data_IF_753768685732
#
_entry.id   IF_753768685732
#
_cell.length_a   1.000
_cell.length_b   1.000
_cell.length_c   1.000
_cell.angle_alpha   90.00
_cell.angle_beta   90.00
_cell.angle_gamma   90.00
#
_symmetry.space_group_name_H-M   'P 1'
#
loop_
_entity.id
_entity.type
_entity.pdbx_description
1 polymer ?
#
# COMPACT_ATOMS: atom_id res chain seq x y z
N UNK A 1 12.59 10.56 17.34
CA UNK A 1 11.15 9.55 18.27
C UNK A 1 10.79 8.89 17.31
N UNK A 2 10.84 7.11 17.88
CA UNK A 2 9.67 6.48 16.39
C UNK A 2 7.99 6.40 16.14
N UNK A 3 8.28 6.40 15.16
CA UNK A 3 6.58 6.91 14.56
C UNK A 3 5.86 4.94 14.56
N UNK A 4 4.82 5.23 15.10
CA UNK A 4 4.07 3.76 15.10
C UNK A 4 2.92 3.92 15.19
N UNK A 5 2.15 2.91 14.18
CA UNK A 5 1.00 2.84 13.59
C UNK A 5 0.20 1.78 13.37
N UNK A 6 -1.07 2.16 12.91
CA UNK A 6 -1.59 1.11 12.47
C UNK A 6 -2.63 1.03 10.98
N UNK A 7 -2.98 -0.03 10.47
CA UNK A 7 -4.22 0.12 9.62
C UNK A 7 -5.43 0.15 9.90
N UNK A 8 -6.28 0.80 9.43
CA UNK A 8 -7.74 1.12 10.03
C UNK A 8 -8.96 0.49 9.13
N UNK A 9 -9.42 -0.54 8.64
CA UNK A 9 -10.31 -0.30 7.75
C UNK A 9 -12.24 -1.33 8.46
N UNK A 10 -12.52 -2.26 7.69
CA UNK A 10 -13.52 -2.99 7.77
C UNK A 10 -14.80 -2.38 9.00
N UNK A 11 -14.48 -0.83 9.23
CA UNK A 11 -15.14 -0.36 10.17
C UNK A 11 -16.00 0.57 9.77
N UNK A 12 -17.27 1.15 9.91
CA UNK A 12 -18.63 1.67 9.10
C UNK A 12 -18.82 2.95 10.51
N UNK A 13 -18.83 2.61 11.92
CA UNK A 13 -19.29 3.31 12.83
C UNK A 13 -18.67 4.33 13.65
N UNK A 14 -18.92 5.40 13.92
CA UNK A 14 -18.55 6.65 14.04
C UNK A 14 -18.13 6.17 15.86
N UNK A 15 -19.26 5.60 16.53
CA UNK A 15 -19.36 5.21 17.89
C UNK A 15 -18.08 4.14 17.80
N UNK A 16 -17.62 3.40 17.05
CA UNK A 16 -16.79 2.07 16.80
C UNK A 16 -15.42 2.68 17.27
N UNK A 17 -15.21 3.70 16.12
CA UNK A 17 -14.09 4.49 16.00
C UNK A 17 -13.83 5.29 17.22
N UNK A 18 -14.68 5.79 18.37
CA UNK A 18 -14.17 6.35 19.13
C UNK A 18 -13.44 5.62 20.51
N UNK A 19 -14.13 4.39 20.39
CA UNK A 19 -13.75 3.07 20.96
C UNK A 19 -12.19 2.93 20.56
N UNK A 20 -12.01 2.75 19.43
CA UNK A 20 -10.53 1.83 19.04
C UNK A 20 -9.57 3.32 18.86
N UNK A 21 -10.01 4.35 19.18
CA UNK A 21 -9.07 5.39 19.12
C UNK A 21 -8.29 5.41 20.42
N UNK A 22 -9.31 5.07 21.62
CA UNK A 22 -8.85 5.09 22.76
C UNK A 22 -8.02 4.11 23.29
N UNK A 23 -8.54 2.68 22.40
CA UNK A 23 -7.53 1.21 22.57
C UNK A 23 -5.98 1.87 21.77
N UNK A 24 -6.30 2.18 20.44
CA UNK A 24 -5.22 2.39 19.84
C UNK A 24 -4.16 3.45 20.52
N UNK A 25 -4.76 4.45 21.14
CA UNK A 25 -4.10 5.11 22.04
C UNK A 25 -2.76 4.33 23.19
N UNK A 26 -4.28 3.19 23.82
CA UNK A 26 -3.43 2.63 24.67
C UNK A 26 -2.20 1.72 24.47
N UNK A 27 -2.49 1.46 22.77
CA UNK A 27 -1.43 0.34 22.92
C UNK A 27 -0.22 1.58 21.86
N UNK A 28 0.16 2.75 22.44
CA UNK A 28 1.13 3.61 22.16
C UNK A 28 0.94 4.00 20.94
N UNK A 29 -0.02 4.26 19.35
CA UNK A 29 0.20 4.45 18.22
C UNK A 29 0.09 5.67 18.12
N UNK A 30 1.10 6.21 17.30
CA UNK A 30 1.39 8.37 17.06
C UNK A 30 0.51 8.48 16.06
N UNK A 31 0.04 7.95 15.24
CA UNK A 31 -0.42 7.88 13.66
C UNK A 31 -1.65 6.26 12.97
N UNK A 32 -2.85 6.85 12.45
CA UNK A 32 -3.64 5.46 11.62
C UNK A 32 -3.66 5.57 10.36
N UNK A 33 -3.76 4.40 9.86
CA UNK A 33 -3.32 4.70 8.45
C UNK A 33 -5.18 4.55 8.28
N UNK A 34 -6.00 5.21 7.49
CA UNK A 34 -7.09 5.38 7.17
C UNK A 34 -7.61 4.50 5.77
N UNK A 35 -7.57 3.37 6.13
CA UNK A 35 -8.16 2.59 4.10
C UNK A 35 -9.69 3.32 3.78
N UNK A 36 -9.43 3.69 2.84
CA UNK A 36 -10.98 4.00 2.27
C UNK A 36 -10.73 3.62 0.76
N UNK A 37 -11.99 2.91 0.41
CA UNK A 37 -12.19 2.81 -1.60
C UNK A 37 -13.08 3.65 -2.25
N UNK A 38 -13.59 3.46 -2.96
CA UNK A 38 -14.15 4.34 -3.75
C UNK A 38 -15.86 3.76 -3.44
N UNK A 39 -16.12 3.20 -3.06
CA UNK A 39 -17.12 2.66 -2.18
C UNK A 39 -17.50 4.32 -1.54
N UNK A 40 -16.58 4.38 -0.20
CA UNK A 40 -16.53 4.96 0.63
C UNK A 40 -16.90 6.82 0.03
N UNK A 41 -15.93 7.09 -1.42
CA UNK A 41 -16.33 8.30 -1.81
C UNK A 41 -17.93 8.49 -2.34
N UNK A 42 -18.64 7.07 -2.48
CA UNK A 42 -19.88 7.85 -3.14
C UNK A 42 -21.15 7.70 -2.15
N UNK A 43 -20.84 6.53 -1.52
CA UNK A 43 -21.78 5.74 -0.14
C UNK A 43 -21.28 6.58 1.12
N UNK A 44 -20.13 6.95 1.53
CA UNK A 44 -19.67 7.04 3.03
C UNK A 44 -18.84 8.26 3.04
N UNK A 45 -19.09 9.45 2.30
CA UNK A 45 -18.15 10.26 2.47
C UNK A 45 -18.15 11.53 3.39
N UNK A 46 -19.41 11.66 4.15
CA UNK A 46 -19.92 12.35 5.14
C UNK A 46 -19.09 11.80 6.51
N UNK A 47 -19.17 9.95 6.51
CA UNK A 47 -18.89 8.80 7.69
C UNK A 47 -17.18 9.34 7.66
N UNK A 48 -16.72 8.58 6.61
CA UNK A 48 -15.21 9.19 6.16
C UNK A 48 -14.74 10.27 6.84
N UNK A 49 -14.87 11.20 6.39
CA UNK A 49 -14.70 12.71 6.74
C UNK A 49 -14.58 13.04 8.18
N UNK A 50 -16.14 12.25 8.75
CA UNK A 50 -15.74 12.53 10.33
C UNK A 50 -14.56 11.72 11.07
N UNK A 51 -14.56 10.86 10.43
CA UNK A 51 -12.98 9.73 11.08
C UNK A 51 -12.04 10.09 10.88
N UNK A 52 -11.56 10.88 9.60
CA UNK A 52 -10.43 11.91 9.66
C UNK A 52 -9.88 12.73 10.60
N UNK A 53 -11.66 13.60 11.00
CA UNK A 53 -11.53 14.65 12.49
C UNK A 53 -11.29 13.83 13.54
N UNK A 54 -11.80 13.23 13.98
CA UNK A 54 -12.13 12.40 14.91
C UNK A 54 -10.26 11.98 15.46
N UNK A 55 -10.20 11.27 14.62
CA UNK A 55 -8.17 10.60 14.30
C UNK A 55 -7.49 12.41 14.75
N UNK A 56 -7.89 12.96 14.25
CA UNK A 56 -6.80 14.32 13.94
C UNK A 56 -7.25 14.95 15.78
N UNK A 57 -8.15 14.84 15.97
CA UNK A 57 -9.07 15.75 17.52
C UNK A 57 -8.85 14.49 18.46
N UNK A 58 -7.82 13.24 18.04
CA UNK A 58 -7.56 12.50 19.36
C UNK A 58 -5.86 12.76 19.68
N UNK A 59 -5.66 13.90 18.78
CA UNK A 59 -3.89 14.29 18.55
C UNK A 59 -3.21 13.20 17.83
N UNK A 60 -3.91 12.10 16.95
CA UNK A 60 -2.85 11.05 16.07
C UNK A 60 -2.75 11.62 14.60
N UNK A 61 -1.36 11.14 14.19
CA UNK A 61 -1.50 11.15 12.50
C UNK A 61 -2.42 10.75 11.74
N UNK A 62 -2.71 11.20 10.60
CA UNK A 62 -4.16 10.71 9.80
C UNK A 62 -3.63 10.73 8.59
N UNK A 63 -3.08 9.45 8.44
CA UNK A 63 -2.88 9.05 6.94
C UNK A 63 -3.95 8.58 6.01
N UNK A 64 -3.86 8.49 4.79
CA UNK A 64 -5.32 7.79 3.91
C UNK A 64 -4.27 6.55 2.78
N UNK A 65 -5.00 5.74 2.87
CA UNK A 65 -4.66 4.47 2.02
C UNK A 65 -5.89 4.91 0.74
N UNK A 66 -5.66 4.53 -0.57
CA UNK A 66 -6.02 4.43 -1.57
C UNK A 66 -6.78 2.80 -1.42
N UNK A 67 -7.20 2.10 -0.72
CA UNK A 67 -7.97 0.42 -0.48
C UNK A 67 -8.32 0.09 -2.22
N UNK A 68 -7.55 -0.54 -2.29
CA UNK A 68 -7.60 -1.03 -3.91
C UNK A 68 -8.49 -0.10 -5.01
N UNK A 69 -8.18 1.18 -4.54
CA UNK A 69 -8.81 1.91 -5.81
C UNK A 69 -8.00 1.62 -6.67
N UNK A 70 -9.32 1.85 -7.65
CA UNK A 70 -9.13 1.38 -9.59
C UNK A 70 -8.21 0.48 -9.90
N UNK A 71 -7.91 -0.80 -8.43
CA UNK A 71 -7.55 -2.34 -8.69
C UNK A 71 -5.89 -1.80 -9.12
N UNK A 72 -5.49 -1.01 -8.42
CA UNK A 72 -3.65 -0.68 -8.38
C UNK A 72 -3.06 -0.43 -7.58
N UNK A 73 -3.66 -0.53 -6.25
CA UNK A 73 -2.96 -0.52 -4.87
C UNK A 73 -3.36 -1.58 -4.04
N UNK A 74 -2.67 -2.21 -3.15
CA UNK A 74 -2.86 -3.40 -2.15
C UNK A 74 -4.28 -2.81 -1.55
N UNK A 75 -4.92 -4.24 -1.03
CA UNK A 75 -6.07 -3.70 0.05
C UNK A 75 -7.34 -5.06 -0.68
N UNK A 76 -7.97 -5.47 0.05
CA UNK A 76 -9.01 -6.44 0.44
C UNK A 76 -10.41 -5.77 -0.04
N UNK A 77 -10.50 -4.98 -1.21
CA UNK A 77 -11.46 -3.68 -2.25
C UNK A 77 -11.76 -4.38 -3.27
N UNK A 78 -12.52 -4.38 -4.01
CA UNK A 78 -12.73 -4.06 -5.56
C UNK A 78 -13.35 -2.64 -5.82
N UNK A 79 -12.45 -2.22 -6.91
CA UNK A 79 -12.66 -1.04 -7.88
C UNK A 79 -14.01 -1.45 -8.51
N UNK A 80 -14.65 0.21 -7.83
CA UNK A 80 -16.13 0.52 -8.69
C UNK A 80 -16.18 1.28 -9.99
N UNK A 81 -15.13 1.84 -10.38
CA UNK A 81 -14.57 2.37 -11.48
C UNK A 81 -14.54 1.53 -12.32
N UNK A 82 -13.88 0.09 -12.35
CA UNK A 82 -13.17 -0.79 -13.34
C UNK A 82 -14.69 -1.10 -14.75
N UNK A 83 -15.71 -1.76 -13.52
CA UNK A 83 -17.28 -1.71 -14.61
C UNK A 83 -17.78 -0.98 -15.01
N UNK A 84 -17.55 0.31 -14.50
CA UNK A 84 -18.21 1.67 -15.14
C UNK A 84 -17.61 2.56 -16.55
N UNK A 85 -15.85 2.03 -16.66
CA UNK A 85 -14.92 2.38 -17.34
C UNK A 85 -14.25 1.05 -18.25
N UNK A 86 -15.20 0.37 -18.84
CA UNK A 86 -14.30 -1.08 -19.30
C UNK A 86 -13.43 -0.77 -20.47
N UNK A 87 -12.96 1.02 -21.47
CA UNK A 87 -12.28 1.05 -21.65
C UNK A 87 -11.00 1.69 -21.02
N UNK A 88 -11.44 2.03 -19.95
CA UNK A 88 -10.32 2.49 -18.83
C UNK A 88 -9.61 1.49 -18.65
N UNK A 89 -9.75 0.34 -18.77
CA UNK A 89 -9.17 -1.31 -18.09
C UNK A 89 -7.86 -1.60 -18.74
N UNK A 90 -7.21 -2.46 -17.95
CA UNK A 90 -6.28 -2.94 -17.98
C UNK A 90 -6.70 -4.28 -18.85
N UNK A 91 -5.58 -4.42 -19.97
CA UNK A 91 -6.22 -5.59 -21.21
C UNK A 91 -4.78 -6.75 -20.94
N UNK A 92 -4.86 -7.74 -20.35
CA UNK A 92 -3.98 -8.95 -20.66
C UNK A 92 -3.29 -9.18 -21.62
N UNK A 93 -2.02 -9.90 -21.90
CA UNK A 93 -1.48 -10.53 -22.61
C UNK A 93 -2.38 -12.21 -23.52
N UNK A 94 -3.17 -11.90 -23.15
CA UNK A 94 -4.12 -13.22 -23.36
C UNK A 94 -5.03 -12.43 -24.12
N UNK A 95 -5.59 -11.30 -24.28
CA UNK A 95 -7.03 -10.01 -24.22
C UNK A 95 -7.96 -9.86 -23.39
N UNK A 96 -8.09 -10.67 -22.15
CA UNK A 96 -8.77 -10.30 -21.35
C UNK A 96 -8.63 -9.09 -20.46
N UNK A 97 -9.68 -8.31 -20.20
CA UNK A 97 -9.84 -7.47 -19.67
C UNK A 97 -9.50 -7.46 -18.12
N UNK A 98 -8.53 -6.99 -17.33
CA UNK A 98 -8.63 -7.28 -16.38
C UNK A 98 -9.23 -6.09 -15.15
N UNK A 99 -9.52 -6.60 -14.10
CA UNK A 99 -10.83 -6.02 -12.74
C UNK A 99 -9.85 -4.49 -11.91
N UNK A 100 -8.50 -3.96 -13.14
CA UNK A 100 -7.81 -3.35 -12.56
C UNK A 100 -8.03 -1.64 -13.68
N UNK A 101 -7.82 -0.87 -13.38
CA UNK A 101 -7.50 0.66 -14.22
C UNK A 101 -6.12 0.55 -14.98
N UNK A 102 -6.19 1.07 -16.38
CA UNK A 102 -4.71 1.31 -16.72
C UNK A 102 -4.48 2.91 -16.66
N UNK A 103 -3.39 2.95 -16.14
CA UNK A 103 -2.26 4.13 -15.68
C UNK A 103 -2.18 4.92 -16.69
N UNK A 104 -2.53 4.47 -18.08
CA UNK A 104 -1.83 5.64 -19.07
C UNK A 104 -3.77 6.40 -19.29
N UNK A 105 -4.43 5.78 -18.81
CA UNK A 105 -5.82 6.16 -19.01
C UNK A 105 -6.40 7.87 -18.33
N UNK A 106 -6.80 8.94 -19.32
CA UNK A 106 -7.16 10.28 -18.25
C UNK A 106 -8.19 9.77 -17.56
N UNK A 107 -9.26 9.03 -17.56
CA UNK A 107 -9.96 8.91 -16.61
C UNK A 107 -9.48 8.14 -15.38
N UNK A 108 -8.54 7.36 -15.79
CA UNK A 108 -8.21 6.80 -13.98
C UNK A 108 -7.39 8.06 -13.83
N UNK A 109 -6.55 8.63 -14.38
CA UNK A 109 -5.88 9.57 -13.45
C UNK A 109 -6.70 10.47 -12.78
N UNK A 110 -7.73 11.13 -13.82
CA UNK A 110 -8.80 11.90 -13.31
C UNK A 110 -9.80 11.28 -12.19
N UNK A 111 -9.81 10.08 -12.10
CA UNK A 111 -10.60 9.54 -11.03
C UNK A 111 -9.27 9.16 -9.34
N UNK A 112 -8.58 9.02 -9.65
CA UNK A 112 -7.54 9.36 -8.50
C UNK A 112 -6.97 10.65 -8.06
N UNK A 113 -6.79 11.60 -8.93
CA UNK A 113 -6.95 12.78 -8.27
C UNK A 113 -8.05 13.63 -7.05
N UNK A 114 -9.43 13.17 -8.01
CA UNK A 114 -10.43 12.87 -7.47
C UNK A 114 -10.38 12.61 -5.68
N UNK A 115 -9.90 11.00 -5.71
CA UNK A 115 -9.85 10.64 -4.61
C UNK A 115 -8.90 11.12 -3.82
N UNK A 116 -7.58 11.74 -4.17
CA UNK A 116 -6.53 12.49 -3.82
C UNK A 116 -7.63 13.56 -2.82
N UNK A 117 -8.00 14.10 -4.07
CA UNK A 117 -8.66 15.71 -3.46
C UNK A 117 -9.20 15.17 -2.21
N UNK A 118 -10.52 14.61 -2.41
CA UNK A 118 -11.16 14.15 -1.00
C UNK A 118 -10.23 13.36 0.24
N UNK A 119 -9.28 12.82 0.00
CA UNK A 119 -8.44 12.65 1.23
C UNK A 119 -7.78 13.59 1.93
N UNK A 120 -7.29 14.95 1.15
CA UNK A 120 -6.74 15.69 1.51
C UNK A 120 -7.53 17.03 2.54
N UNK A 121 -8.89 16.84 1.28
CA UNK A 121 -10.01 17.70 2.33
C UNK A 121 -10.75 17.14 3.29
N UNK A 122 -10.60 15.97 3.61
CA UNK A 122 -10.92 14.68 4.92
C UNK A 122 -9.93 15.52 6.16
N UNK A 123 -8.85 16.24 5.17
CA UNK A 123 -7.57 16.05 6.33
C UNK A 123 -6.37 15.31 6.59
N UNK A 124 -6.75 14.23 5.65
CA UNK A 124 -5.14 13.38 5.46
C UNK A 124 -3.78 14.29 5.84
N UNK A 125 -2.97 14.08 6.82
CA UNK A 125 -1.22 14.71 6.44
C UNK A 125 -0.41 13.73 5.64
N UNK A 126 -0.50 12.78 5.45
CA UNK A 126 -0.03 11.75 4.76
C UNK A 126 -0.95 11.33 3.55
N UNK A 127 -0.66 10.68 2.34
CA UNK A 127 -0.76 9.80 1.43
C UNK A 127 -0.36 8.52 1.78
N UNK A 128 -0.59 7.88 1.96
CA UNK A 128 -0.08 6.13 1.89
C UNK A 128 -0.43 5.46 0.53
N UNK A 129 0.67 5.48 -0.37
CA UNK A 129 0.53 4.19 -1.18
C UNK A 129 1.10 3.13 -1.13
N UNK A 130 -0.06 2.00 -1.20
CA UNK A 130 0.06 0.87 -0.73
C UNK A 130 0.39 -0.06 -2.09
N UNK A 131 1.58 -0.30 -2.14
CA UNK A 131 2.04 -1.50 -2.96
C UNK A 131 1.27 -1.19 -4.66
N UNK A 132 1.76 -0.08 -5.40
CA UNK A 132 1.08 0.21 -6.24
C UNK A 132 1.61 -0.55 -7.69
N UNK A 133 0.78 -1.17 -8.04
CA UNK A 133 0.89 -2.47 -9.34
C UNK A 133 0.12 -2.46 -10.62
N UNK A 134 0.78 -2.95 -11.52
CA UNK A 134 -0.11 -3.61 -12.58
C UNK A 134 -1.01 -4.90 -11.92
N UNK A 135 -1.94 -5.09 -12.53
CA UNK A 135 -2.92 -6.06 -12.40
C UNK A 135 -2.06 -7.34 -12.15
N UNK A 136 -1.96 -7.57 -11.19
CA UNK A 136 -1.39 -9.30 -10.88
C UNK A 136 -2.30 -10.59 -10.67
N UNK A 137 -2.36 -11.40 -11.49
CA UNK A 137 -2.74 -12.70 -11.74
C UNK A 137 -2.26 -12.84 -10.64
N UNK A 138 -4.23 -13.85 -9.90
CA UNK A 138 -4.02 -14.88 -8.51
C UNK A 138 -3.81 -13.70 -7.41
N UNK A 139 -3.54 -12.86 -7.46
CA UNK A 139 -3.95 -11.76 -6.11
C UNK A 139 -5.12 -11.82 -5.20
N UNK A 140 -5.89 -12.15 -6.05
CA UNK A 140 -7.32 -11.79 -5.54
C UNK A 140 -7.92 -13.37 -5.39
N UNK A 141 -7.21 -14.75 -5.59
CA UNK A 141 -7.11 -15.79 -5.72
C UNK A 141 -8.80 -16.46 -6.12
N UNK A 142 -9.49 -15.51 -7.50
CA UNK A 142 -10.64 -15.84 -7.63
C UNK A 142 -9.93 -16.30 -9.04
N UNK A 143 -8.42 -16.77 -9.80
CA UNK A 143 -8.64 -17.86 -10.83
C UNK A 143 -8.76 -16.87 -12.17
N UNK A 144 -9.08 -15.55 -12.22
CA UNK A 144 -9.62 -14.87 -12.99
C UNK A 144 -8.30 -15.36 -14.73
N UNK A 145 -7.19 -14.77 -14.47
CA UNK A 145 -6.55 -15.11 -15.26
C UNK A 145 -5.29 -16.17 -15.03
N UNK A 146 -4.84 -16.62 -16.24
CA UNK A 146 -3.76 -17.16 -15.97
C UNK A 146 -2.41 -16.95 -15.43
N UNK A 147 -1.30 -17.56 -14.36
CA UNK A 147 -0.77 -17.38 -13.25
C UNK A 147 0.51 -16.24 -14.39
N UNK A 148 1.08 -16.52 -15.31
CA UNK A 148 1.89 -15.74 -16.26
C UNK A 148 1.45 -14.85 -17.47
N UNK A 149 -0.02 -14.39 -17.39
CA UNK A 149 -0.73 -13.48 -17.88
C UNK A 149 -0.05 -11.95 -17.42
N UNK A 150 0.12 -10.81 -18.72
CA UNK A 150 1.03 -9.61 -17.90
C UNK A 150 -0.33 -8.58 -18.87
N UNK A 151 -0.09 -7.27 -17.79
CA UNK A 151 -0.45 -6.42 -17.90
C UNK A 151 0.33 -5.14 -18.40
N UNK A 152 0.08 -3.84 -18.97
CA UNK A 152 -1.33 -3.81 -19.47
C UNK A 152 -0.97 -3.82 -21.17
N UNK A 153 -1.70 -4.50 -22.16
CA UNK A 153 -2.03 -4.70 -23.05
C UNK A 153 -3.23 -4.20 -24.20
N UNK A 154 -3.61 -3.02 -23.35
CA UNK A 154 -4.86 -2.14 -24.01
C UNK A 154 -4.82 -1.18 -25.61
N UNK A 155 -5.26 -1.25 -25.90
CA UNK A 155 -4.98 -0.53 -27.33
C UNK A 155 -3.78 0.77 -27.15
N UNK A 156 -4.52 1.54 -26.25
CA UNK A 156 -2.88 2.40 -25.38
C UNK A 156 -1.29 2.56 -25.61
N UNK A 157 -1.73 1.26 -24.51
CA UNK A 157 -0.98 0.82 -24.21
C UNK A 157 0.08 0.13 -25.00
N UNK A 158 -0.39 -0.52 -26.29
CA UNK A 158 0.53 -1.47 -27.21
C UNK A 158 1.05 -0.48 -28.58
N UNK A 159 0.05 1.10 -28.48
CA UNK A 159 0.23 2.17 -29.27
C UNK A 159 1.31 2.88 -29.05
N UNK A 160 1.77 2.87 -27.51
CA UNK A 160 2.25 3.81 -26.74
C UNK A 160 4.17 2.85 -26.93
N UNK A 161 3.92 1.62 -26.87
CA UNK A 161 4.67 0.66 -26.99
C UNK A 161 5.62 1.03 -28.18
N UNK A 162 4.91 0.36 -29.24
CA UNK A 162 5.01 0.48 -30.91
C UNK A 162 5.77 1.75 -30.91
N UNK A 163 5.52 3.06 -30.44
CA UNK A 163 5.71 3.88 -30.84
C UNK A 163 7.55 4.75 -29.89
N UNK A 164 7.39 4.02 -28.90
CA UNK A 164 9.15 3.88 -28.44
C UNK A 164 9.67 3.28 -28.99
N UNK A 165 9.33 1.62 -28.81
CA UNK A 165 10.45 0.85 -29.22
C UNK A 165 10.60 0.33 -30.48
N UNK A 166 9.66 0.94 -31.73
CA UNK A 166 9.86 0.27 -32.83
C UNK A 166 8.95 -0.85 -33.58
N UNK A 167 8.18 -1.57 -32.51
CA UNK A 167 7.99 -3.14 -32.80
C UNK A 167 6.72 -3.30 -32.12
N UNK A 168 5.89 -4.16 -32.52
CA UNK A 168 4.88 -5.07 -31.78
C UNK A 168 5.22 -5.23 -30.59
N UNK A 169 4.30 -5.24 -29.38
CA UNK A 169 4.20 -5.20 -28.02
C UNK A 169 4.74 -7.01 -27.99
N UNK A 170 5.66 -7.49 -26.93
CA UNK A 170 5.62 -9.22 -26.75
C UNK A 170 4.73 -9.07 -25.57
N UNK A 171 4.26 -10.83 -25.82
CA UNK A 171 3.53 -10.77 -24.88
C UNK A 171 4.29 -11.90 -23.67
N UNK A 172 5.63 -11.64 -24.49
CA UNK A 172 6.46 -12.59 -22.77
C UNK A 172 7.38 -11.56 -22.14
N UNK A 173 7.66 -11.54 -21.43
CA UNK A 173 8.20 -10.36 -20.41
C UNK A 173 9.68 -10.21 -21.26
N UNK A 174 9.92 -9.04 -22.04
CA UNK A 174 11.04 -8.83 -22.29
C UNK A 174 12.00 -7.60 -21.42
N UNK A 175 13.08 -6.90 -21.53
CA UNK A 175 13.53 -5.87 -20.65
C UNK A 175 12.78 -4.62 -21.58
N UNK A 176 12.50 -4.64 -23.01
CA UNK A 176 11.86 -3.63 -23.31
C UNK A 176 10.52 -3.93 -22.48
N UNK A 177 9.74 -4.40 -22.52
CA UNK A 177 8.24 -4.56 -21.95
C UNK A 177 8.23 -4.57 -20.68
N UNK A 178 9.59 -4.87 -19.69
CA UNK A 178 9.64 -4.37 -18.28
C UNK A 178 9.86 -2.99 -17.87
N UNK A 179 10.55 -2.49 -19.40
CA UNK A 179 10.92 -1.00 -19.17
C UNK A 179 10.01 -0.33 -19.32
N UNK A 180 8.56 -0.85 -20.11
CA UNK A 180 7.79 0.21 -20.54
C UNK A 180 6.79 0.01 -19.26
N UNK A 181 6.73 -1.29 -18.74
CA UNK A 181 5.58 -1.57 -17.64
C UNK A 181 6.07 -0.28 -16.30
N UNK A 182 7.41 -0.16 -16.02
CA UNK A 182 7.77 0.19 -15.24
C UNK A 182 7.52 1.98 -15.29
N UNK A 183 7.99 2.47 -16.40
CA UNK A 183 7.42 3.68 -16.91
C UNK A 183 6.26 3.92 -16.84
N UNK A 184 5.10 2.72 -17.10
CA UNK A 184 3.63 3.28 -17.38
C UNK A 184 3.41 3.46 -15.36
N UNK A 185 3.77 2.47 -14.65
CA UNK A 185 3.38 2.95 -13.05
C UNK A 185 4.37 4.45 -12.87
N UNK A 186 5.35 4.23 -13.48
CA UNK A 186 6.39 5.60 -12.96
C UNK A 186 5.85 6.89 -12.96
N UNK A 187 5.26 7.24 -14.31
CA UNK A 187 4.78 8.35 -14.88
C UNK A 187 3.54 8.68 -14.05
N UNK A 188 2.38 7.67 -13.87
CA UNK A 188 1.44 7.40 -13.01
C UNK A 188 1.81 8.01 -11.82
N UNK A 189 2.76 7.64 -11.23
CA UNK A 189 3.28 7.86 -9.14
C UNK A 189 3.39 9.33 -9.43
N UNK A 190 4.34 9.35 -10.50
CA UNK A 190 4.80 10.66 -10.43
C UNK A 190 3.76 12.17 -10.39
N UNK A 191 3.16 11.61 -11.25
CA UNK A 191 2.25 12.71 -11.57
C UNK A 191 1.19 13.05 -10.05
N UNK A 192 0.81 11.46 -9.60
CA UNK A 192 -0.13 12.01 -8.47
C UNK A 192 0.51 12.07 -6.99
N UNK A 193 2.01 11.92 -6.81
CA UNK A 193 2.70 11.97 -5.62
C UNK A 193 2.89 13.82 -6.00
N UNK A 194 3.29 14.38 -6.94
CA UNK A 194 2.98 15.28 -7.27
C UNK A 194 2.27 16.40 -7.07
N UNK A 195 1.04 15.58 -7.08
CA UNK A 195 0.01 16.39 -7.60
C UNK A 195 -0.32 16.56 -5.78
N UNK A 196 0.29 15.45 -4.59
CA UNK A 196 -0.06 15.39 -3.26
C UNK A 196 0.56 16.83 -2.75
N UNK A 197 2.18 16.57 -3.03
CA UNK A 197 2.89 17.47 -2.53
C UNK A 197 2.94 19.08 -2.88
N UNK A 198 2.54 19.06 -4.21
CA UNK A 198 2.13 20.42 -4.47
C UNK A 198 0.74 21.00 -3.56
N UNK A 199 -0.05 20.48 -2.85
CA UNK A 199 -0.59 20.57 -1.70
C UNK A 199 -0.05 21.30 -0.17
N UNK A 200 0.86 20.81 -0.04
CA UNK A 200 1.49 20.56 0.85
C UNK A 200 1.10 19.13 1.98
N UNK A 201 1.15 18.06 1.73
CA UNK A 201 0.58 17.07 2.41
C UNK A 201 1.45 16.02 1.70
N UNK A 202 2.47 15.23 2.53
CA UNK A 202 3.30 14.41 2.52
C UNK A 202 2.85 12.89 1.91
N UNK A 203 4.29 11.90 1.39
CA UNK A 203 3.57 11.04 0.24
C UNK A 203 4.52 10.32 0.99
N UNK A 204 4.15 8.95 1.60
CA UNK A 204 4.39 7.66 1.92
C UNK A 204 4.41 6.40 0.99
N UNK A 205 5.23 5.69 0.44
CA UNK A 205 5.08 4.44 -0.17
C UNK A 205 5.62 3.25 0.12
N UNK A 206 5.02 2.41 0.31
CA UNK A 206 5.30 0.77 0.74
C UNK A 206 5.29 0.02 -0.90
N UNK A 207 6.62 -0.63 -1.29
CA UNK A 207 6.82 -1.29 -2.22
C UNK A 207 7.03 -2.77 -1.71
N UNK A 208 6.23 -3.84 -2.39
CA UNK A 208 6.03 -5.36 -2.44
C UNK A 208 8.26 -5.28 -2.03
N UNK A 209 7.90 -6.51 -1.03
CA UNK A 209 9.38 -6.74 -0.64
C UNK A 209 10.32 -7.27 -2.40
N UNK A 210 11.80 -6.87 -2.23
CA UNK A 210 12.61 -7.08 -3.37
C UNK A 210 12.77 -8.62 -3.58
N UNK A 211 12.15 -9.45 -4.33
CA UNK A 211 12.35 -10.94 -5.01
C UNK A 211 13.04 -10.82 -6.08
N UNK A 212 13.66 -11.35 -6.84
CA UNK A 212 14.31 -11.24 -7.64
C UNK A 212 13.33 -12.32 -9.02
N UNK A 213 12.28 -12.88 -8.43
CA UNK A 213 11.45 -13.33 -9.32
C UNK A 213 9.83 -12.41 -9.27
N UNK A 214 10.18 -11.41 -8.71
CA UNK A 214 9.07 -10.92 -8.90
C UNK A 214 8.72 -9.97 -10.08
N UNK A 215 7.22 -10.30 -10.50
CA UNK A 215 7.26 -9.98 -11.69
C UNK A 215 6.76 -8.37 -11.83
N UNK A 216 5.93 -7.64 -10.80
CA UNK A 216 5.49 -6.80 -10.39
C UNK A 216 5.87 -6.07 -9.63
N UNK A 217 7.11 -6.35 -8.90
CA UNK A 217 8.23 -5.32 -8.19
C UNK A 217 8.24 -3.94 -9.16
N UNK A 218 8.09 -2.65 -8.71
CA UNK A 218 8.79 -1.46 -9.59
C UNK A 218 10.13 -1.65 -9.03
N UNK A 219 11.17 -0.26 -9.64
CA UNK A 219 12.29 -0.07 -9.27
C UNK A 219 12.26 0.70 -8.21
N UNK A 220 12.60 0.15 -7.30
CA UNK A 220 12.90 1.29 -5.58
C UNK A 220 13.74 2.45 -5.98
N UNK A 221 14.86 2.10 -6.77
CA UNK A 221 15.75 3.41 -6.52
C UNK A 221 14.74 4.74 -7.34
N UNK A 222 14.21 4.18 -8.37
CA UNK A 222 13.61 5.13 -9.52
C UNK A 222 12.25 5.63 -8.65
N UNK A 223 11.62 5.02 -7.90
CA UNK A 223 10.45 5.08 -7.32
C UNK A 223 10.70 6.13 -5.69
N UNK A 224 11.88 5.83 -5.36
CA UNK A 224 12.88 6.80 -4.03
C UNK A 224 13.27 8.32 -4.72
N UNK A 225 13.42 8.47 -6.28
CA UNK A 225 14.08 9.30 -6.90
C UNK A 225 12.47 10.59 -7.19
N UNK A 226 11.41 9.79 -6.89
CA UNK A 226 10.05 10.54 -7.05
C UNK A 226 9.71 12.18 -6.52
N UNK A 227 10.15 12.95 -7.35
CA UNK A 227 10.16 14.50 -6.41
C UNK A 227 8.96 13.86 -5.70
N UNK A 228 8.61 14.74 -4.44
CA UNK A 228 7.95 14.67 -3.37
C UNK A 228 7.58 13.43 -2.72
N UNK A 229 8.28 12.74 -2.94
CA UNK A 229 8.02 11.23 -1.99
C UNK A 229 8.86 11.78 -0.46
N UNK A 230 8.63 11.72 0.65
CA UNK A 230 9.11 11.75 1.94
C UNK A 230 9.26 10.68 2.29
N UNK A 231 8.44 9.49 2.68
CA UNK A 231 8.55 8.25 2.76
C UNK A 231 8.40 7.45 2.16
N UNK A 232 9.50 5.78 2.73
CA UNK A 232 9.77 5.17 1.79
C UNK A 232 9.76 3.50 2.65
N UNK A 233 8.91 2.69 2.15
CA UNK A 233 9.07 1.53 3.21
C UNK A 233 8.53 -0.09 2.59
N UNK A 234 8.88 -0.52 3.06
CA UNK A 234 8.00 -2.54 2.60
C UNK A 234 7.60 -3.23 3.79
N UNK A 235 7.39 -3.80 2.50
CA UNK A 235 6.09 -5.13 4.28
C UNK A 235 6.44 -6.66 3.94
N UNK A 236 7.66 -7.08 4.47
CA UNK A 236 8.09 -8.16 4.53
C UNK A 236 7.52 -8.77 5.43
N UNK A 237 6.27 -9.53 4.90
CA UNK A 237 5.42 -10.19 5.70
C UNK A 237 5.99 -11.68 5.70
N UNK A 238 6.44 -11.58 6.19
CA UNK A 238 7.56 -13.68 7.19
C UNK A 238 6.45 -14.53 6.75
N UNK A 239 4.78 -14.59 7.05
CA UNK A 239 4.67 -15.76 6.98
C UNK A 239 3.73 -15.58 5.35
N UNK A 240 3.25 -14.72 5.03
CA UNK A 240 2.91 -14.85 3.49
C UNK A 240 4.13 -15.27 2.75
N UNK A 241 5.42 -14.66 2.96
CA UNK A 241 6.45 -15.39 2.02
C UNK A 241 6.90 -16.33 1.84
N UNK A 242 6.44 -17.09 3.44
CA UNK A 242 7.21 -18.49 3.72
C UNK A 242 8.52 -18.21 4.43
N UNK A 243 9.19 -16.90 4.61
CA UNK A 243 10.24 -16.85 5.19
C UNK A 243 10.70 -17.16 6.87
N UNK A 244 11.33 -16.88 7.45
CA UNK A 244 12.20 -16.49 8.32
C UNK A 244 11.94 -15.05 8.84
N UNK A 245 11.54 -14.58 9.86
CA UNK A 245 11.51 -13.06 10.64
C UNK A 245 12.68 -12.16 10.33
N UNK A 246 13.81 -13.05 11.25
CA UNK A 246 14.90 -12.12 10.99
C UNK A 246 15.36 -11.97 10.30
N UNK A 247 15.48 -13.02 9.67
CA UNK A 247 16.63 -12.93 8.12
C UNK A 247 16.08 -12.01 7.21
N UNK A 248 14.80 -12.14 7.14
CA UNK A 248 13.81 -11.97 5.98
C UNK A 248 13.37 -9.90 6.32
N UNK A 249 13.20 -9.59 7.57
CA UNK A 249 13.47 -8.00 8.35
C UNK A 249 14.65 -7.52 7.89
N UNK A 250 15.67 -8.03 8.18
CA UNK A 250 17.04 -7.82 8.17
C UNK A 250 17.56 -7.53 6.56
N UNK A 251 17.38 -8.44 6.14
CA UNK A 251 17.84 -8.24 4.22
C UNK A 251 16.86 -7.31 3.38
N UNK A 252 15.22 -7.05 4.00
CA UNK A 252 14.68 -5.68 3.16
C UNK A 252 15.06 -5.01 4.18
N UNK A 253 15.21 -4.46 5.05
CA UNK A 253 15.31 -3.20 5.80
C UNK A 253 16.91 -2.65 5.49
N UNK A 254 17.66 -3.87 5.38
CA UNK A 254 18.95 -3.12 4.64
C UNK A 254 18.44 -2.78 3.25
N UNK A 255 17.89 -2.97 2.26
CA UNK A 255 17.45 -3.19 1.04
C UNK A 255 17.14 -1.40 1.35
N UNK A 256 16.19 -0.93 2.12
CA UNK A 256 15.09 0.41 2.33
C UNK A 256 16.52 1.07 2.99
N UNK A 257 17.22 1.00 3.37
CA UNK A 257 18.33 1.61 3.87
C UNK A 257 18.95 1.95 2.93
N UNK A 258 19.41 1.45 2.52
CA UNK A 258 20.15 1.54 0.91
C UNK A 258 19.79 2.61 0.20
N UNK A 259 18.41 2.64 0.09
CA UNK A 259 17.86 3.34 -1.10
C UNK A 259 17.13 5.03 -0.22
N UNK A 260 16.95 4.82 1.08
CA UNK A 260 16.42 6.15 2.05
C UNK A 260 17.56 7.25 1.89
N UNK A 261 18.69 6.23 2.35
CA UNK A 261 19.92 7.19 3.08
C UNK A 261 20.57 8.21 2.40
N UNK A 262 20.89 7.62 0.93
CA UNK A 262 21.19 8.67 -0.03
C UNK A 262 20.24 9.75 -0.43
N UNK A 263 19.20 9.56 -0.29
CA UNK A 263 17.75 10.77 -0.55
C UNK A 263 17.20 11.32 0.49
N UNK A 264 18.00 11.09 1.65
CA UNK A 264 17.39 11.91 3.00
C UNK A 264 15.75 11.70 3.30
N UNK A 265 15.21 9.84 2.46
CA UNK A 265 13.77 9.79 2.78
C UNK A 265 13.56 9.60 4.17
N UNK A 266 12.70 9.47 4.78
CA UNK A 266 12.39 8.34 6.10
C UNK A 266 11.97 7.33 5.81
N UNK A 267 12.71 6.44 6.69
CA UNK A 267 12.54 4.41 6.31
C UNK A 267 11.25 4.32 7.29
N UNK A 268 10.34 3.48 6.14
CA UNK A 268 9.30 3.00 7.05
C UNK A 268 9.22 1.42 6.95
N UNK A 269 8.41 0.15 7.80
CA UNK A 269 8.28 -0.53 7.68
C UNK A 269 7.11 -1.21 8.07
N UNK A 270 6.54 -2.21 7.67
CA UNK A 270 5.00 -2.91 7.78
C UNK A 270 4.97 -4.00 8.02
N UNK A 271 4.63 -4.24 9.25
CA UNK A 271 4.73 -5.41 10.20
C UNK A 271 3.35 -6.43 10.25
N UNK A 272 3.23 -7.92 9.69
CA UNK A 272 2.15 -8.68 9.68
C UNK A 272 1.52 -8.56 10.56
N UNK A 273 -0.18 -8.14 10.44
CA UNK A 273 -0.91 -8.33 11.85
C UNK A 273 -1.67 -9.15 11.50
N UNK A 274 -1.85 -10.27 10.85
CA UNK A 274 -2.60 -11.36 10.32
C UNK A 274 -1.59 -12.43 10.10
N UNK A 275 -2.65 -13.34 9.64
CA UNK A 275 -2.45 -15.03 9.61
C UNK A 275 -1.07 -15.74 10.27
N UNK A 276 -1.10 -15.14 11.78
CA UNK A 276 0.39 -15.10 12.50
C UNK A 276 -0.29 -16.72 13.58
N UNK A 277 0.35 -17.52 13.56
CA UNK A 277 0.26 -18.90 14.54
C UNK A 277 0.30 -18.66 15.71
N UNK A 278 -0.81 -19.60 16.07
CA UNK A 278 -0.55 -19.20 17.85
C UNK A 278 1.13 -19.89 18.30
N UNK A 279 1.27 -18.99 19.19
CA UNK A 279 2.42 -19.29 19.87
C UNK A 279 4.16 -18.41 19.21
N UNK A 280 3.46 -17.64 18.10
CA UNK A 280 4.99 -17.28 17.44
C UNK A 280 4.59 -15.66 17.32
N UNK A 281 3.10 -14.82 18.24
CA UNK A 281 2.74 -13.31 18.03
C UNK A 281 4.58 -12.70 18.68
N UNK A 282 5.03 -13.36 19.32
CA UNK A 282 6.41 -12.50 19.76
C UNK A 282 7.49 -11.80 18.94
N UNK A 283 7.45 -12.86 17.71
CA UNK A 283 7.91 -12.39 16.12
C UNK A 283 7.65 -11.08 16.07
N UNK A 284 7.04 -10.65 16.28
CA UNK A 284 6.03 -9.21 15.70
C UNK A 284 7.26 -8.23 16.63
N UNK A 285 7.38 -8.55 17.94
CA UNK A 285 8.75 -7.99 18.85
C UNK A 285 9.88 -7.94 18.52
N UNK A 286 10.11 -9.06 17.83
CA UNK A 286 11.53 -9.37 16.96
C UNK A 286 11.72 -8.40 15.71
N UNK A 287 10.64 -8.39 15.05
CA UNK A 287 10.41 -7.37 13.82
C UNK A 287 10.26 -6.41 14.01
N UNK A 288 10.06 -5.54 14.75
CA UNK A 288 9.97 -4.20 14.82
C UNK A 288 11.06 -3.57 15.55
N UNK A 289 11.59 -4.88 16.44
CA UNK A 289 12.81 -4.33 17.16
C UNK A 289 14.25 -4.25 16.02
N UNK A 290 14.49 -5.10 15.07
CA UNK A 290 15.13 -5.13 13.77
C UNK A 290 14.81 -4.02 13.22
N UNK A 291 13.98 -3.82 12.70
CA UNK A 291 13.19 -2.63 11.63
C UNK A 291 13.89 -1.29 12.32
N UNK A 292 13.91 -0.85 13.46
CA UNK A 292 14.09 0.19 14.27
C UNK A 292 15.89 -0.12 14.09
N UNK A 293 16.66 -0.95 14.78
CA UNK A 293 17.75 -0.90 14.53
C UNK A 293 18.61 -0.82 13.08
N UNK A 294 17.68 -1.30 12.61
CA UNK A 294 18.19 -0.95 10.94
C UNK A 294 18.27 0.26 10.19
N UNK A 295 17.15 1.04 11.33
CA UNK A 295 16.90 2.80 11.19
C UNK A 295 15.54 3.13 10.27
N UNK A 296 14.81 2.32 10.54
CA UNK A 296 13.40 2.65 10.31
C UNK A 296 13.05 3.61 11.44
N UNK A 297 12.13 4.56 10.92
CA UNK A 297 11.62 5.76 12.00
C UNK A 297 9.85 6.09 12.08
N UNK A 298 9.27 4.99 11.21
CA UNK A 298 8.14 4.73 10.81
C UNK A 298 7.70 3.01 11.13
N UNK A 299 7.39 2.54 12.04
CA UNK A 299 7.30 1.08 11.75
C UNK A 299 5.56 1.20 12.39
N UNK A 300 4.73 0.30 11.46
CA UNK A 300 3.44 -0.12 11.14
C UNK A 300 2.87 -1.50 11.42
N UNK A 301 1.39 -1.78 12.07
CA UNK A 301 0.96 -3.34 11.81
C UNK A 301 -0.07 -2.98 10.79
N UNK A 302 -0.13 -3.88 9.67
CA UNK A 302 -1.79 -4.14 8.75
C UNK A 302 -2.25 -5.14 9.90
N UNK A 303 -3.35 -4.55 9.58
CA UNK A 303 -4.56 -5.33 10.49
C UNK A 303 -4.39 -4.83 12.43
N UNK A 304 -5.62 -4.10 12.89
CA UNK A 304 -5.90 -3.47 14.13
C UNK A 304 -6.53 -4.86 14.54
N UNK A 305 -6.11 -5.01 16.27
CA UNK A 305 -6.84 -6.84 16.21
C UNK A 305 -5.80 -8.01 15.55
N UNK A 306 -5.10 -7.98 14.87
CA UNK A 306 -4.86 -9.02 14.78
C UNK A 306 -5.49 -9.60 13.32
N UNK A 307 -6.00 -8.56 12.73
CA UNK A 307 -7.15 -8.86 11.24
C UNK A 307 -8.41 -9.84 11.61
N UNK A 308 -8.94 -9.41 12.77
CA UNK A 308 -9.85 -10.67 13.22
C UNK A 308 -10.97 -10.31 12.75
N UNK A 309 -11.35 -9.29 11.76
CA UNK A 309 -12.20 -8.87 11.22
C UNK A 309 -12.93 -9.45 9.80
N UNK A 310 -11.23 -10.34 8.95
CA UNK A 310 -11.06 -10.23 7.59
C UNK A 310 -10.80 -11.93 7.60
N UNK A 311 -10.66 -12.84 6.14
CA UNK A 311 -10.17 -14.08 5.89
C UNK A 311 -8.41 -13.54 6.55
N UNK A 312 -7.65 -14.99 6.71
CA UNK A 312 -6.74 -14.62 7.16
C UNK A 312 -6.14 -13.92 8.56
N UNK A 313 -7.20 -14.39 9.62
CA UNK A 313 -7.25 -13.79 11.02
C UNK A 313 -5.89 -14.08 11.42
N UNK A 314 -5.12 -13.83 12.62
CA UNK A 314 -4.27 -14.88 13.20
C UNK A 314 -4.83 -15.93 14.22
N UNK A 315 -4.16 -16.67 14.37
CA UNK A 315 -4.89 -17.68 15.48
C UNK A 315 -5.03 -17.43 16.85
N UNK A 316 -4.31 -16.02 17.21
CA UNK A 316 -4.83 -15.19 18.44
C UNK A 316 -4.35 -13.80 18.58
N UNK A 317 -5.70 -13.34 17.58
CA UNK A 317 -5.42 -12.00 17.38
C UNK A 317 -5.45 -11.17 18.70
N UNK A 318 -6.01 -11.17 19.91
CA UNK A 318 -6.19 -10.32 21.11
C UNK A 318 -4.24 -10.51 21.27
N UNK A 319 -3.79 -11.75 21.68
CA UNK A 319 -2.66 -11.83 21.77
C UNK A 319 -1.31 -10.98 20.97
N UNK A 320 -1.42 -11.50 19.99
CA UNK A 320 -1.30 -10.07 18.43
C UNK A 320 -0.98 -8.59 19.33
N UNK A 321 -2.18 -7.69 19.54
CA UNK A 321 -2.57 -6.93 19.76
C UNK A 321 -1.47 -6.48 21.00
N UNK A 322 -1.99 -7.11 21.83
CA UNK A 322 -1.23 -6.78 23.14
C UNK A 322 0.56 -7.20 22.77
N UNK A 323 1.29 -7.90 22.14
CA UNK A 323 2.22 -8.02 21.58
C UNK A 323 2.91 -6.77 21.06
N UNK A 324 1.61 -6.21 20.44
CA UNK A 324 1.98 -4.83 19.48
C UNK A 324 1.85 -3.39 20.27
N UNK A 325 0.86 -3.41 20.92
CA UNK A 325 1.03 -2.22 22.32
C UNK A 325 2.41 -2.84 23.11
N UNK A 326 2.85 -3.60 24.02
CA UNK A 326 3.89 -3.66 24.86
C UNK A 326 5.29 -3.64 23.94
N UNK A 327 5.47 -3.32 22.82
CA UNK A 327 6.26 -3.36 21.66
C UNK A 327 6.54 -1.80 21.59
N UNK A 328 5.49 -1.46 20.56
CA UNK A 328 5.13 0.26 20.69
C UNK A 328 5.80 1.18 21.52
N UNK A 329 5.25 0.82 22.91
CA UNK A 329 5.67 1.28 24.33
C UNK A 329 7.13 1.31 24.57
N UNK A 330 7.70 -0.26 24.51
CA UNK A 330 9.40 -0.16 24.77
C UNK A 330 10.00 0.89 23.63
N UNK A 331 9.61 1.25 22.28
CA UNK A 331 10.53 1.37 20.98
C UNK A 331 10.18 3.35 21.11
N UNK A 332 9.13 3.46 21.79
CA UNK A 332 8.80 5.11 22.07
C UNK A 332 9.18 5.62 23.02
N UNK A 333 9.62 5.05 24.32
CA UNK A 333 10.35 5.47 25.30
C UNK A 333 12.02 5.51 24.93
#
# INVERSE_FOLDING_TARGET
MIQTGVSYFANGWPHHLERDLDDIRAHHCSYIVHCFSENEMVFARQRTAQFFRMTRDAGLGCWANPWAVLGLFGGEQFSAFVPRNPEACQVLSTGQRAPAACPSAAETRAAMKLWLAMAIDFGADTIFWDEPHLYIPGWDDLGFAPDDALACFCPRCRDSFRVRFGQPMPKTLTPELRLFRDNLMMDFLSEMIGYVHDRGVKNAITLLPVDDTARESLPWNRVADIRGLDIFGTDPYWYLHHRDCETFVREQMKKTMDVCQPRGLTAHFWAQGFGIPSGRENELEAGFSLAVESGAQFIAIWGMHGNSAYEGASDDPEKVWEVVGRTFRKLRN
#
